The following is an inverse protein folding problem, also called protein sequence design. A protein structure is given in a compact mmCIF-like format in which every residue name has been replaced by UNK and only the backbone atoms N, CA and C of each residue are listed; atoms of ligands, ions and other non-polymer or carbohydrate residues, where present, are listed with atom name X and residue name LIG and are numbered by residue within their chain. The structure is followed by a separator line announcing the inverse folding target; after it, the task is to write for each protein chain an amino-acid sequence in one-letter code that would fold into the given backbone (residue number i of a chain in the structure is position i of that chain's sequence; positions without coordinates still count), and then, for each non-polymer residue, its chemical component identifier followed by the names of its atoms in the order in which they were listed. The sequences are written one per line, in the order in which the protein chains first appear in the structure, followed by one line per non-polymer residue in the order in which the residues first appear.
data_IF_018108232855
#
_entry.id   IF_018108232855
#
_cell.length_a   1.000
_cell.length_b   1.000
_cell.length_c   1.000
_cell.angle_alpha   90.00
_cell.angle_beta   90.00
_cell.angle_gamma   90.00
#
_symmetry.space_group_name_H-M   'P 1'
#
loop_
_entity.id
_entity.type
_entity.pdbx_description
1 polymer ?
#
# COMPACT_ATOMS: atom_id res chain seq x y z
N UNK A 1 -53.12 -33.95 23.50
CA UNK A 1 -51.80 -33.30 23.76
C UNK A 1 -50.85 -33.34 23.13
N UNK A 2 -50.23 -32.57 21.85
CA UNK A 2 -49.47 -32.83 21.23
C UNK A 2 -48.14 -32.37 21.50
N UNK A 3 -46.95 -32.49 21.87
CA UNK A 3 -45.72 -31.68 22.33
C UNK A 3 -45.06 -31.34 21.05
N UNK A 4 -45.15 -30.23 19.99
CA UNK A 4 -43.67 -30.06 19.12
C UNK A 4 -42.68 -29.36 20.05
N UNK A 5 -41.36 -31.22 19.77
CA UNK A 5 -39.98 -30.73 19.64
C UNK A 5 -39.07 -29.41 18.89
N UNK A 6 -39.07 -28.00 19.21
CA UNK A 6 -38.50 -27.44 18.03
C UNK A 6 -36.78 -27.60 18.68
N UNK A 7 -36.43 -28.29 17.21
CA UNK A 7 -35.09 -28.39 17.66
C UNK A 7 -34.46 -27.49 16.73
N UNK A 8 -33.37 -26.63 17.99
CA UNK A 8 -32.70 -25.96 17.09
C UNK A 8 -31.33 -25.81 16.48
N UNK A 9 -31.05 -25.89 15.53
CA UNK A 9 -29.44 -26.03 14.80
C UNK A 9 -28.97 -24.94 15.01
N UNK A 10 -28.40 -25.31 15.83
CA UNK A 10 -26.52 -24.05 15.92
C UNK A 10 -26.41 -24.20 14.40
N UNK A 11 -26.00 -23.12 13.91
CA UNK A 11 -25.19 -22.68 12.62
C UNK A 11 -23.63 -22.54 13.33
N UNK A 12 -22.93 -23.27 13.12
CA UNK A 12 -21.90 -23.43 13.64
C UNK A 12 -21.09 -22.48 12.30
N UNK A 13 -21.14 -21.09 12.52
CA UNK A 13 -19.93 -20.47 10.96
C UNK A 13 -18.47 -20.88 12.00
N UNK A 14 -18.13 -22.03 10.49
CA UNK A 14 -16.53 -21.92 10.63
C UNK A 14 -15.84 -20.65 10.44
N UNK A 15 -15.41 -19.94 11.02
CA UNK A 15 -14.46 -18.91 10.36
C UNK A 15 -13.26 -19.34 10.08
N UNK A 16 -13.25 -19.36 8.45
CA UNK A 16 -11.97 -19.68 7.70
C UNK A 16 -11.05 -18.93 8.50
N UNK A 17 -9.72 -19.24 9.47
CA UNK A 17 -8.96 -18.78 9.70
C UNK A 17 -7.85 -18.52 8.46
N UNK A 18 -7.23 -17.47 8.07
CA UNK A 18 -6.44 -17.64 6.59
C UNK A 18 -5.04 -18.24 7.63
N UNK A 19 -4.23 -19.24 7.26
CA UNK A 19 -2.90 -19.44 7.47
C UNK A 19 -2.40 -18.40 7.74
N UNK A 20 -1.00 -18.45 8.49
CA UNK A 20 -0.19 -17.60 8.98
C UNK A 20 0.46 -17.92 7.78
N UNK A 21 1.53 -17.03 6.96
CA UNK A 21 2.74 -17.39 5.87
C UNK A 21 3.93 -17.27 6.60
N UNK A 22 4.72 -18.35 6.49
CA UNK A 22 6.01 -18.25 6.43
C UNK A 22 6.67 -17.01 7.20
N UNK A 23 6.51 -16.05 6.23
CA UNK A 23 7.18 -14.85 6.51
C UNK A 23 6.73 -13.83 8.30
N UNK A 24 5.58 -14.11 8.14
CA UNK A 24 4.93 -14.04 9.69
C UNK A 24 5.66 -14.34 11.10
N UNK A 25 6.39 -15.51 10.91
CA UNK A 25 6.96 -15.94 12.02
C UNK A 25 8.18 -15.63 11.77
N UNK A 26 8.97 -14.74 11.07
CA UNK A 26 10.56 -14.09 11.51
C UNK A 26 9.44 -12.71 12.25
N UNK A 27 9.85 -12.37 13.34
CA UNK A 27 9.24 -11.44 13.89
C UNK A 27 10.39 -10.43 14.31
N UNK A 28 11.73 -10.28 13.91
CA UNK A 28 12.76 -9.35 14.13
C UNK A 28 13.01 -8.98 12.67
N UNK A 29 13.47 -7.67 12.08
CA UNK A 29 14.20 -7.80 11.04
C UNK A 29 15.75 -8.71 11.08
N UNK A 30 16.07 -9.42 9.61
CA UNK A 30 17.14 -10.18 9.65
C UNK A 30 18.14 -9.31 9.39
N UNK A 31 19.56 -9.58 10.61
CA UNK A 31 20.30 -9.17 10.32
C UNK A 31 21.33 -8.87 9.50
N UNK A 32 21.89 -7.48 9.09
CA UNK A 32 22.70 -7.54 7.84
C UNK A 32 22.45 -5.68 7.03
N UNK A 33 23.49 -5.84 5.94
CA UNK A 33 22.85 -4.43 5.32
C UNK A 33 22.04 -4.81 4.87
N UNK A 34 21.38 -3.66 4.87
CA UNK A 34 20.02 -3.14 3.60
C UNK A 34 19.81 -3.90 2.45
N UNK A 35 19.11 -4.82 1.89
CA UNK A 35 19.03 -5.64 0.79
C UNK A 35 17.72 -5.65 0.59
N UNK A 36 17.11 -5.30 -0.78
CA UNK A 36 15.99 -5.84 -1.07
C UNK A 36 15.86 -6.32 -2.22
N UNK A 37 15.22 -7.94 -2.13
CA UNK A 37 15.43 -9.02 -2.92
C UNK A 37 14.67 -9.49 -3.55
N UNK A 38 14.40 -9.39 -4.97
CA UNK A 38 13.56 -9.76 -6.26
C UNK A 38 12.41 -8.59 -6.19
N UNK A 39 10.93 -9.12 -6.83
CA UNK A 39 10.53 -8.41 -6.89
C UNK A 39 9.23 -8.02 -5.98
N UNK A 40 8.79 -6.77 -6.06
CA UNK A 40 7.36 -6.14 -5.35
C UNK A 40 6.23 -6.98 -5.07
N UNK A 41 6.18 -8.13 -5.69
CA UNK A 41 5.05 -9.02 -5.46
C UNK A 41 5.61 -10.67 -5.45
N UNK A 42 6.98 -10.30 -5.04
CA UNK A 42 7.79 -12.13 -5.09
C UNK A 42 9.40 -11.75 -4.35
N UNK A 43 9.19 -11.64 -3.77
CA UNK A 43 10.86 -11.05 -2.71
C UNK A 43 10.66 -10.88 -1.08
N UNK A 44 11.96 -10.24 -0.59
CA UNK A 44 11.95 -10.16 0.82
C UNK A 44 12.70 -9.05 0.94
N UNK A 45 13.44 -9.38 1.94
CA UNK A 45 14.43 -7.25 2.65
C UNK A 45 15.11 -8.37 3.56
N UNK A 46 16.96 -7.84 3.40
CA UNK A 46 17.45 -8.36 5.03
C UNK A 46 18.21 -6.67 5.35
N UNK A 47 17.81 -6.41 6.44
CA UNK A 47 18.63 -5.73 7.20
C UNK A 47 17.28 -4.23 7.18
N UNK A 48 16.33 -4.38 6.71
CA UNK A 48 15.06 -4.00 6.94
C UNK A 48 14.83 -2.74 8.33
N UNK A 49 15.02 -1.77 8.40
CA UNK A 49 15.07 -0.54 9.57
C UNK A 49 13.17 -0.72 10.13
N UNK A 50 13.14 -0.62 10.97
CA UNK A 50 11.41 -0.04 11.53
C UNK A 50 11.81 1.49 11.67
N UNK A 51 10.17 1.48 11.14
CA UNK A 51 9.71 3.12 11.05
C UNK A 51 9.45 3.06 12.99
N UNK A 52 9.65 4.46 13.31
CA UNK A 52 9.01 4.56 14.81
C UNK A 52 7.82 4.51 14.57
N UNK A 53 7.01 4.27 15.51
CA UNK A 53 5.76 4.30 15.44
C UNK A 53 4.58 5.41 15.35
N UNK A 54 5.56 6.72 16.04
CA UNK A 54 5.02 7.81 15.91
C UNK A 54 6.16 9.01 15.69
N UNK A 55 5.75 9.97 15.09
CA UNK A 55 6.92 11.69 15.26
C UNK A 55 5.66 12.46 15.01
N UNK A 56 6.48 13.61 15.66
CA UNK A 56 5.75 14.56 15.25
C UNK A 56 4.86 15.18 13.67
N UNK A 57 5.34 14.20 12.35
CA UNK A 57 4.43 13.99 11.75
C UNK A 57 3.92 13.70 11.33
N UNK A 58 4.26 12.31 11.61
CA UNK A 58 3.13 11.05 11.23
C UNK A 58 2.72 10.09 12.45
N UNK A 59 1.98 9.09 12.15
CA UNK A 59 1.48 8.00 12.94
C UNK A 59 1.21 7.07 12.17
N UNK A 60 1.66 5.83 12.89
CA UNK A 60 1.39 4.45 12.38
C UNK A 60 0.06 3.72 12.64
N UNK A 61 -0.64 3.40 11.59
CA UNK A 61 -1.87 2.48 12.12
C UNK A 61 -1.76 1.04 12.10
N UNK A 62 -2.62 0.32 12.76
CA UNK A 62 -2.33 -1.42 13.09
C UNK A 62 -1.56 -1.42 13.04
N UNK A 63 -0.58 -0.87 13.96
CA UNK A 63 0.94 -1.53 14.85
C UNK A 63 0.66 -2.95 15.08
N UNK A 64 -0.52 -3.63 15.53
CA UNK A 64 -0.81 -4.74 15.98
C UNK A 64 -0.38 -6.00 15.01
N UNK A 65 -0.62 -5.22 13.28
CA UNK A 65 -0.09 -6.25 12.15
C UNK A 65 1.12 -6.49 11.94
N UNK A 66 2.50 -5.34 12.46
CA UNK A 66 3.49 -5.58 12.62
C UNK A 66 3.97 -5.30 11.10
N UNK A 67 3.59 -4.27 10.35
CA UNK A 67 3.81 -3.59 9.00
C UNK A 67 4.10 -2.72 8.82
N UNK A 68 5.06 -2.33 10.12
CA UNK A 68 5.86 -0.90 9.81
C UNK A 68 7.55 -1.25 9.65
N UNK A 69 7.70 -1.93 9.03
CA UNK A 69 9.19 -2.44 8.33
C UNK A 69 9.63 -1.89 6.76
N UNK A 70 10.63 -1.46 6.54
CA UNK A 70 11.18 -1.20 5.45
C UNK A 70 12.49 -1.02 4.89
N UNK A 71 12.98 -0.57 3.67
CA UNK A 71 14.71 -0.54 3.56
C UNK A 71 14.96 0.89 4.48
N UNK A 72 15.33 1.55 5.02
CA UNK A 72 16.38 2.77 5.05
C UNK A 72 15.69 4.01 4.30
N UNK A 73 15.78 3.64 2.66
CA UNK A 73 15.23 4.67 2.08
C UNK A 73 13.65 4.80 2.04
N UNK A 74 12.99 3.67 2.11
CA UNK A 74 11.75 4.06 2.33
C UNK A 74 11.41 4.84 3.44
N UNK A 75 11.91 4.05 4.82
CA UNK A 75 11.93 5.16 5.94
C UNK A 75 12.05 6.46 5.85
N UNK A 76 13.07 6.97 5.27
CA UNK A 76 13.82 8.45 4.71
C UNK A 76 12.61 8.64 3.90
N UNK A 77 11.91 8.27 3.03
CA UNK A 77 11.19 8.85 1.91
C UNK A 77 9.80 9.67 2.77
N UNK A 78 9.44 8.42 3.53
CA UNK A 78 8.11 8.71 4.87
C UNK A 78 8.41 9.98 5.62
N UNK A 79 9.75 10.13 6.25
CA UNK A 79 10.08 11.30 7.09
C UNK A 79 10.21 12.50 6.27
N UNK A 80 11.24 12.18 5.32
CA UNK A 80 10.84 13.82 4.73
C UNK A 80 9.53 14.14 3.97
N UNK A 81 8.94 13.39 3.48
CA UNK A 81 7.34 13.31 3.00
C UNK A 81 6.43 14.10 4.13
N UNK A 82 6.79 13.74 5.08
CA UNK A 82 5.64 14.02 6.52
C UNK A 82 6.18 15.26 7.34
N UNK A 83 7.18 15.65 7.19
CA UNK A 83 7.90 16.80 7.62
C UNK A 83 7.26 17.93 6.48
N UNK A 84 7.74 17.65 5.24
CA UNK A 84 7.19 18.46 4.10
C UNK A 84 5.86 18.77 4.52
N UNK A 85 5.35 18.01 4.27
CA UNK A 85 3.24 17.91 4.86
C UNK A 85 3.16 18.41 6.21
N UNK A 86 3.83 19.33 7.08
CA UNK A 86 3.50 19.06 8.46
C UNK A 86 4.18 20.83 8.50
N UNK A 87 5.48 20.90 7.60
CA UNK A 87 5.80 22.23 7.18
C UNK A 87 4.37 23.32 6.61
N UNK A 88 3.97 22.73 5.44
CA UNK A 88 3.21 23.28 4.86
C UNK A 88 1.45 23.03 6.06
N UNK A 89 1.47 22.89 6.82
CA UNK A 89 0.17 23.52 8.11
C UNK A 89 -1.11 22.40 7.63
N UNK A 90 -0.34 20.99 6.56
CA UNK A 90 -1.67 20.39 5.94
C UNK A 90 -2.64 19.18 6.97
N UNK A 91 -1.36 18.89 8.05
CA UNK A 91 -2.12 18.24 9.31
C UNK A 91 -0.85 17.00 9.46
N UNK A 92 -1.74 15.72 9.81
CA UNK A 92 -0.89 14.55 10.64
C UNK A 92 -0.53 13.70 9.09
N UNK A 93 0.58 13.08 9.07
CA UNK A 93 0.30 11.79 7.80
C UNK A 93 -0.04 10.37 8.49
N UNK A 94 -1.14 9.92 8.09
CA UNK A 94 -1.27 8.64 8.19
C UNK A 94 -0.61 6.94 7.47
N UNK A 95 0.25 6.98 7.99
CA UNK A 95 1.02 5.84 7.81
C UNK A 95 -0.06 4.10 7.67
N UNK A 96 0.15 3.40 6.69
CA UNK A 96 -0.69 2.12 6.71
C UNK A 96 0.57 1.30 6.67
N UNK A 97 0.29 0.36 5.54
CA UNK A 97 1.58 -1.43 5.94
C UNK A 97 2.58 -0.73 4.78
N UNK A 98 3.89 -0.60 5.52
CA UNK A 98 4.69 -0.82 4.66
C UNK A 98 5.34 -2.48 4.40
N UNK A 99 6.28 -2.90 5.05
CA UNK A 99 6.65 -4.62 4.83
C UNK A 99 6.39 -5.30 6.37
N UNK A 100 6.62 -6.55 6.51
CA UNK A 100 7.21 -7.47 7.63
C UNK A 100 8.11 -7.36 7.90
N UNK A 101 9.13 -7.63 8.75
CA UNK A 101 10.17 -7.31 9.20
C UNK A 101 11.25 -8.50 8.35
N UNK A 102 11.24 -9.05 7.70
CA UNK A 102 12.45 -9.33 6.52
C UNK A 102 11.13 -9.66 5.43
N UNK A 103 10.19 -8.38 5.50
CA UNK A 103 9.53 -8.58 3.86
C UNK A 103 8.69 -9.38 3.67
N UNK A 104 8.20 -10.20 2.66
CA UNK A 104 8.02 -11.36 2.14
C UNK A 104 6.03 -11.33 1.69
N UNK A 105 5.44 -12.16 1.50
CA UNK A 105 4.00 -12.31 0.96
C UNK A 105 3.09 -12.28 2.65
N UNK A 106 2.20 -11.23 2.53
CA UNK A 106 1.40 -11.51 3.58
C UNK A 106 0.25 -12.27 3.55
N UNK A 107 -0.39 -12.85 4.96
CA UNK A 107 -1.34 -13.25 5.05
C UNK A 107 -3.08 -13.13 4.17
N UNK A 108 -2.75 -12.18 3.38
CA UNK A 108 -3.76 -11.52 2.45
C UNK A 108 -4.04 -9.98 2.48
N UNK A 109 -4.51 -9.50 1.25
CA UNK A 109 -5.00 -7.85 1.10
C UNK A 109 -4.11 -7.36 0.28
N UNK A 110 -2.53 -7.81 0.29
CA UNK A 110 -2.01 -6.73 -0.59
C UNK A 110 -0.71 -7.90 -1.29
N UNK A 111 -0.63 -7.68 -2.88
CA UNK A 111 0.04 -8.65 -3.67
C UNK A 111 1.19 -8.06 -3.59
N UNK A 112 2.10 -7.00 -3.09
CA UNK A 112 3.09 -6.68 -2.68
C UNK A 112 3.56 -5.87 -1.90
N UNK A 113 4.78 -5.06 -1.11
CA UNK A 113 4.97 -4.62 -0.09
C UNK A 113 5.76 -5.82 0.52
N UNK A 114 6.95 -6.71 -0.62
CA UNK A 114 7.46 -8.05 -0.51
C UNK A 114 9.17 -7.39 -0.22
N UNK A 115 9.44 -6.43 -0.84
CA UNK A 115 10.83 -5.87 -0.84
C UNK A 115 11.12 -4.85 0.17
N UNK A 116 10.19 -4.49 0.76
CA UNK A 116 10.40 -3.49 1.82
C UNK A 116 10.69 -1.83 1.00
N UNK A 117 10.28 -1.58 -0.38
CA UNK A 117 9.91 -0.73 -1.02
C UNK A 117 8.63 0.16 -1.53
N UNK A 118 7.65 -0.37 -0.39
CA UNK A 118 6.46 0.19 -0.73
C UNK A 118 5.70 0.24 0.63
N UNK A 119 4.57 1.55 0.63
CA UNK A 119 3.73 2.05 1.60
C UNK A 119 2.66 2.38 1.58
N UNK A 120 1.67 2.20 2.27
CA UNK A 120 0.17 2.23 1.85
C UNK A 120 -0.09 3.84 2.97
N UNK A 121 -0.34 5.29 2.00
CA UNK A 121 -0.66 6.69 3.00
C UNK A 121 -1.78 6.81 2.71
N UNK A 122 -2.38 7.01 4.04
CA UNK A 122 -4.10 7.11 4.05
C UNK A 122 -4.18 8.83 3.25
N UNK A 123 -5.21 8.93 2.52
CA UNK A 123 -5.09 10.37 1.97
C UNK A 123 -6.14 11.14 3.20
N UNK A 124 -6.62 10.48 4.28
CA UNK A 124 -6.97 11.72 5.40
C UNK A 124 -5.85 12.28 6.50
N UNK A 125 -5.82 13.41 6.49
CA UNK A 125 -4.80 14.12 6.87
C UNK A 125 -5.45 15.13 8.28
N UNK A 126 -5.67 14.40 9.44
CA UNK A 126 -6.10 14.94 10.65
C UNK A 126 -5.31 15.88 11.51
N UNK A 127 -6.38 16.94 12.05
CA UNK A 127 -4.94 18.31 11.83
C UNK A 127 -4.81 17.91 13.79
N UNK A 128 -5.90 17.31 14.02
CA UNK A 128 -5.48 16.75 15.60
C UNK A 128 -5.04 14.91 15.47
N UNK A 129 -4.01 14.90 16.63
CA UNK A 129 -3.48 13.51 16.28
C UNK A 129 -4.00 12.40 16.69
N UNK A 130 -4.15 10.96 15.91
CA UNK A 130 -5.41 10.47 16.54
C UNK A 130 -4.75 9.41 17.70
N UNK A 131 -5.84 8.94 18.36
CA UNK A 131 -5.89 8.52 19.38
C UNK A 131 -5.22 6.62 19.12
N UNK A 132 -4.43 6.45 20.33
CA UNK A 132 -4.10 4.51 19.87
C UNK A 132 -5.25 3.94 19.51
N UNK A 133 -6.27 4.29 19.97
CA UNK A 133 -7.61 3.57 19.43
C UNK A 133 -8.11 3.45 18.23
N UNK A 134 -8.00 4.76 17.62
CA UNK A 134 -7.82 5.29 16.66
C UNK A 134 -6.95 4.63 15.47
N UNK A 135 -5.85 5.05 15.69
CA UNK A 135 -4.53 4.08 15.26
C UNK A 135 -4.92 2.32 14.87
N UNK A 136 -5.22 1.84 15.96
CA UNK A 136 -5.62 0.56 16.02
C UNK A 136 -6.41 0.01 15.25
N UNK A 137 -7.84 0.79 15.02
CA UNK A 137 -8.60 0.42 14.13
C UNK A 137 -9.06 1.28 13.67
N UNK A 138 -8.31 2.29 12.38
CA UNK A 138 -8.65 2.82 11.82
C UNK A 138 -9.98 3.00 11.00
N UNK A 139 -10.89 3.97 11.07
CA UNK A 139 -12.23 4.27 9.86
C UNK A 139 -11.55 5.04 8.85
N UNK A 140 -11.16 4.33 8.34
CA UNK A 140 -11.05 4.85 6.46
C UNK A 140 -12.08 5.73 5.75
N UNK A 141 -11.46 7.04 5.41
CA UNK A 141 -12.18 8.19 4.50
C UNK A 141 -12.42 7.67 2.98
N UNK A 142 -13.38 6.65 2.90
CA UNK A 142 -13.60 6.40 1.43
C UNK A 142 -14.12 8.06 0.52
N UNK A 143 -13.18 7.97 -0.12
CA UNK A 143 -12.87 9.66 -0.95
C UNK A 143 -14.06 9.36 -2.08
N UNK A 144 -14.19 7.89 -2.65
CA UNK A 144 -15.18 7.43 -4.05
C UNK A 144 -16.36 7.45 -4.06
N UNK A 145 -17.17 8.08 -4.78
CA UNK A 145 -18.64 8.15 -4.74
C UNK A 145 -19.02 6.33 -4.79
N UNK A 146 -19.95 5.83 -4.49
CA UNK A 146 -20.98 4.66 -4.44
C UNK A 146 -20.46 4.07 -5.98
N UNK A 147 -20.47 4.64 -6.84
CA UNK A 147 -20.72 3.99 -7.92
C UNK A 147 -19.42 4.08 -8.70
N UNK A 148 -18.09 4.61 -8.16
CA UNK A 148 -16.97 4.36 -8.02
C UNK A 148 -16.03 5.42 -9.40
N UNK A 149 -17.38 6.12 -9.77
CA UNK A 149 -16.79 6.94 -11.01
C UNK A 149 -16.62 8.42 -10.60
N UNK A 150 -16.60 8.96 -9.58
CA UNK A 150 -16.07 10.18 -8.71
C UNK A 150 -15.47 10.05 -7.85
N UNK A 151 -14.77 11.14 -7.25
CA UNK A 151 -14.43 11.54 -6.11
C UNK A 151 -15.58 12.61 -5.28
N UNK A 152 -15.94 12.60 -3.94
CA UNK A 152 -16.90 12.70 -3.05
C UNK A 152 -16.38 14.14 -3.07
N UNK A 153 -16.90 15.29 -3.61
CA UNK A 153 -16.61 16.89 -3.99
C UNK A 153 -16.63 17.14 -2.27
N UNK A 154 -17.22 17.04 -1.38
CA UNK A 154 -17.06 17.34 0.20
C UNK A 154 -16.03 16.81 0.74
N UNK A 155 -14.97 15.66 0.50
CA UNK A 155 -14.64 14.76 1.26
C UNK A 155 -13.15 15.03 0.37
N UNK A 156 -13.01 15.81 -0.88
CA UNK A 156 -11.61 15.93 -2.01
C UNK A 156 -11.51 17.11 -1.39
N UNK A 157 -9.76 17.83 -0.92
CA UNK A 157 -9.43 18.48 -0.02
C UNK A 157 -7.96 19.04 -0.84
N UNK A 158 -8.15 19.76 -0.58
CA UNK A 158 -6.42 20.65 -1.40
C UNK A 158 -5.00 19.68 -1.13
N UNK A 159 -5.38 19.66 0.59
CA UNK A 159 -4.26 19.13 0.91
C UNK A 159 -3.76 17.44 0.62
N UNK A 160 -5.15 16.68 -0.37
CA UNK A 160 -5.16 15.55 -0.46
C UNK A 160 -4.34 15.63 -1.72
N UNK A 161 -4.59 16.57 -2.68
CA UNK A 161 -3.97 17.05 -3.87
C UNK A 161 -2.36 17.28 -3.76
N UNK A 162 -1.87 17.90 -2.69
CA UNK A 162 -0.95 18.20 -2.66
C UNK A 162 0.01 17.01 -1.76
N UNK A 163 -0.11 16.45 -1.28
CA UNK A 163 -0.15 15.33 -0.44
C UNK A 163 0.62 14.12 -1.86
N UNK A 164 -0.41 13.57 -2.28
CA UNK A 164 -0.15 12.53 -3.68
C UNK A 164 1.09 13.93 -4.38
N UNK A 165 0.77 14.56 -4.94
CA UNK A 165 1.69 15.13 -5.70
C UNK A 165 3.08 15.22 -4.90
N UNK A 166 3.25 15.84 -4.33
CA UNK A 166 4.26 15.73 -3.22
C UNK A 166 5.22 14.46 -2.84
N UNK A 167 4.50 13.47 -3.28
CA UNK A 167 4.52 11.85 -2.66
C UNK A 167 5.40 11.75 -4.07
N UNK A 168 4.76 12.08 -5.56
CA UNK A 168 5.41 12.22 -7.32
C UNK A 168 6.12 12.53 -7.30
N UNK A 169 6.54 14.26 -6.43
CA UNK A 169 7.84 14.52 -6.85
C UNK A 169 8.70 14.45 -6.32
N UNK A 170 8.89 12.96 -5.33
CA UNK A 170 10.18 12.41 -4.65
C UNK A 170 10.99 11.71 -5.62
N UNK A 171 12.12 12.38 -5.72
CA UNK A 171 12.82 11.06 -6.44
C UNK A 171 12.90 9.92 -6.63
N UNK A 172 12.69 9.29 -5.65
CA UNK A 172 12.99 7.76 -5.46
C UNK A 172 11.74 7.37 -5.78
N UNK A 173 10.46 7.94 -5.46
CA UNK A 173 9.26 7.25 -6.10
C UNK A 173 8.94 7.32 -7.64
N UNK A 174 9.29 5.80 -8.13
CA UNK A 174 8.64 5.46 -8.98
C UNK A 174 7.13 5.12 -9.63
N UNK A 175 6.41 4.87 -8.63
CA UNK A 175 5.08 4.24 -8.74
C UNK A 175 4.08 5.17 -8.31
N UNK A 176 2.60 5.57 -7.75
CA UNK A 176 1.93 5.86 -7.00
C UNK A 176 0.32 5.23 -7.60
N UNK A 177 -0.20 4.12 -6.57
CA UNK A 177 -1.37 3.70 -7.49
C UNK A 177 -2.48 4.33 -6.25
N UNK A 178 -3.28 4.82 -7.09
CA UNK A 178 -4.67 5.36 -6.64
C UNK A 178 -6.01 5.12 -7.42
N UNK A 179 -7.18 4.94 -6.76
CA UNK A 179 -8.36 4.78 -7.14
C UNK A 179 -8.26 5.40 -8.63
N UNK A 180 -9.16 4.52 -9.90
CA UNK A 180 -9.28 5.78 -11.13
C UNK A 180 -10.48 6.81 -11.02
N UNK A 181 -11.20 7.11 -9.80
CA UNK A 181 -12.07 8.05 -10.09
C UNK A 181 -10.63 9.56 -9.23
N UNK A 182 -9.89 9.13 -8.03
CA UNK A 182 -9.16 10.02 -7.64
C UNK A 182 -7.45 10.31 -8.85
N UNK A 183 -7.32 9.42 -9.59
CA UNK A 183 -6.47 9.26 -10.74
C UNK A 183 -7.57 10.74 -11.41
N UNK A 184 -8.70 10.49 -11.97
CA UNK A 184 -9.33 11.25 -12.78
C UNK A 184 -9.62 12.84 -11.99
N UNK A 185 -9.80 13.17 -10.94
CA UNK A 185 -9.77 14.25 -9.92
C UNK A 185 -8.29 14.90 -10.56
N UNK A 186 -7.09 13.96 -9.79
CA UNK A 186 -5.84 14.85 -10.20
C UNK A 186 -5.83 15.04 -11.69
N UNK A 187 -5.95 14.54 -12.01
CA UNK A 187 -5.99 15.41 -14.23
C UNK A 187 -6.94 16.17 -14.46
N UNK A 188 -8.02 16.26 -13.86
CA UNK A 188 -8.66 17.89 -14.12
C UNK A 188 -8.10 19.28 -13.02
N UNK A 189 -7.34 18.45 -11.20
CA UNK A 189 -6.80 19.55 -10.79
C UNK A 189 -5.04 20.09 -10.94
N UNK A 190 -4.70 19.45 -11.93
CA UNK A 190 -3.35 19.40 -12.30
C UNK A 190 -3.09 20.70 -12.67
N UNK A 191 -3.84 21.67 -13.75
CA UNK A 191 -3.36 22.72 -14.46
C UNK A 191 -2.29 22.05 -15.54
N UNK A 192 -1.21 22.85 -15.30
CA UNK A 192 -0.03 22.86 -16.16
C UNK A 192 1.17 22.36 -15.99
N UNK A 193 1.27 21.98 -14.68
CA UNK A 193 2.30 21.34 -14.23
C UNK A 193 1.81 19.83 -13.81
N UNK A 194 1.91 18.81 -14.84
CA UNK A 194 1.35 17.38 -15.33
C UNK A 194 2.62 16.10 -15.27
N UNK A 195 3.79 17.00 -15.69
CA UNK A 195 4.62 15.64 -15.21
C UNK A 195 4.91 14.50 -14.49
N UNK A 196 4.54 14.78 -13.05
CA UNK A 196 4.21 14.08 -12.12
C UNK A 196 3.46 12.88 -12.14
N UNK A 197 2.07 13.15 -12.60
CA UNK A 197 1.13 12.87 -13.02
C UNK A 197 1.80 11.46 -13.45
N UNK A 198 2.65 11.26 -14.29
CA UNK A 198 3.27 10.18 -14.95
C UNK A 198 3.57 8.89 -14.13
N UNK A 199 3.62 9.18 -13.03
CA UNK A 199 3.93 7.96 -11.39
C UNK A 199 3.06 7.93 -11.26
N UNK A 200 1.52 8.53 -10.75
CA UNK A 200 0.11 8.27 -10.58
C UNK A 200 -0.27 7.31 -11.26
N UNK A 201 -0.91 6.16 -10.97
CA UNK A 201 -1.52 4.96 -11.76
C UNK A 201 -2.77 4.86 -11.13
N UNK A 202 -3.72 4.49 -11.98
CA UNK A 202 -5.26 4.02 -11.27
C UNK A 202 -4.90 2.49 -11.27
N UNK A 203 -5.28 1.83 -9.81
CA UNK A 203 -5.97 0.73 -9.52
C UNK A 203 -6.87 0.32 -8.78
N UNK A 204 -7.77 -0.90 -8.79
CA UNK A 204 -8.50 -1.02 -7.94
C UNK A 204 -8.23 -0.76 -6.94
N UNK A 205 -9.79 -0.49 -5.83
CA UNK A 205 -9.66 -0.34 -4.46
C UNK A 205 -9.26 1.27 -4.29
N UNK A 206 -7.92 1.14 -3.69
CA UNK A 206 -7.22 2.55 -3.28
C UNK A 206 -8.45 3.89 -3.24
N UNK A 207 -9.56 3.63 -2.58
CA UNK A 207 -10.52 4.25 -2.39
C UNK A 207 -9.80 5.89 -0.90
N UNK A 208 -8.78 5.33 -0.49
CA UNK A 208 -8.92 5.63 1.26
C UNK A 208 -7.41 6.04 1.47
N UNK A 209 -6.90 5.41 0.51
CA UNK A 209 -5.06 5.42 0.85
C UNK A 209 -4.52 5.56 -0.73
N UNK A 210 -3.21 6.10 -0.94
CA UNK A 210 -2.46 6.23 -2.09
C UNK A 210 -1.71 4.91 -1.68
N UNK A 211 -0.95 4.02 -2.62
CA UNK A 211 0.21 2.98 -2.60
C UNK A 211 0.99 4.06 -2.93
N UNK A 212 2.59 4.39 -2.20
CA UNK A 212 3.47 4.57 -3.32
C UNK A 212 4.50 2.83 -3.73
N UNK A 213 5.63 3.39 -4.36
CA UNK A 213 6.15 2.49 -4.58
C UNK A 213 7.80 3.41 -4.68
N UNK A 214 8.72 2.83 -4.61
CA UNK A 214 10.16 3.53 -4.87
C UNK A 214 10.95 2.55 -6.05
N UNK A 215 11.92 3.01 -5.91
CA UNK A 215 13.25 2.39 -7.30
C UNK A 215 13.72 1.66 -6.32
N UNK A 216 14.70 0.38 -6.97
CA UNK A 216 15.64 -0.54 -6.33
C UNK A 216 16.83 0.62 -5.64
N UNK A 217 16.93 0.23 -4.43
CA UNK A 217 18.08 1.06 -4.05
C UNK A 217 19.54 0.65 -5.13
N UNK A 218 20.46 1.35 -5.45
CA UNK A 218 21.55 0.94 -6.08
C UNK A 218 22.42 -0.10 -5.67
N UNK A 219 22.50 -0.09 -4.30
CA UNK A 219 23.11 -1.47 -3.79
C UNK A 219 22.46 -2.67 -3.32
N UNK A 220 20.98 -2.92 -3.53
CA UNK A 220 20.26 -4.21 -3.68
C UNK A 220 20.28 -4.75 -5.30
N UNK A 221 21.29 -5.10 -5.42
CA UNK A 221 22.09 -5.72 -6.42
C UNK A 221 20.60 -6.73 -7.31
N UNK A 222 19.98 -7.68 -6.55
CA UNK A 222 19.34 -8.50 -6.17
C UNK A 222 17.60 -7.79 -6.62
N UNK A 223 17.89 -6.62 -6.22
CA UNK A 223 16.44 -6.37 -6.66
C UNK A 223 15.68 -5.72 -8.11
N UNK A 224 14.20 -6.19 -8.51
CA UNK A 224 14.06 -6.30 -9.68
C UNK A 224 13.39 -5.34 -9.83
N UNK A 225 13.48 -3.91 -10.27
CA UNK A 225 12.68 -2.22 -10.54
C UNK A 225 11.24 -3.10 -11.51
N UNK A 226 10.08 -2.43 -10.84
CA UNK A 226 9.18 -1.88 -12.32
C UNK A 226 9.04 -1.14 -13.02
N UNK A 227 9.12 -1.74 -14.70
CA UNK A 227 9.54 -0.73 -15.71
C UNK A 227 8.81 0.31 -15.31
N UNK A 228 9.48 1.63 -15.55
CA UNK A 228 8.47 2.95 -15.41
C UNK A 228 7.32 3.27 -16.19
N UNK A 229 6.37 3.58 -15.97
CA UNK A 229 4.89 4.10 -16.88
C UNK A 229 5.44 4.68 -18.29
N UNK A 230 4.76 4.78 -18.81
CA UNK A 230 4.74 4.71 -20.07
C UNK A 230 5.15 6.66 -20.13
N UNK A 231 5.67 7.18 -21.13
CA UNK A 231 5.51 8.78 -20.99
C UNK A 231 4.12 9.27 -21.15
N UNK A 232 4.37 10.66 -20.51
CA UNK A 232 2.90 11.20 -20.36
C UNK A 232 2.09 11.15 -19.84
N UNK A 233 1.04 12.00 -18.93
CA UNK A 233 0.27 12.34 -17.92
C UNK A 233 -0.52 11.07 -17.11
N UNK A 234 -0.61 9.67 -18.39
CA UNK A 234 -1.92 8.67 -17.79
C UNK A 234 -3.16 9.34 -17.81
N UNK A 235 -3.54 10.66 -18.39
CA UNK A 235 -5.10 11.25 -18.01
C UNK A 235 -5.63 10.58 -19.16
N UNK A 236 -5.37 10.03 -20.14
CA UNK A 236 -6.04 9.70 -21.55
C UNK A 236 -6.85 8.56 -21.74
N UNK A 237 -7.12 7.74 -22.75
CA UNK A 237 -7.72 6.82 -22.99
C UNK A 237 -7.52 5.75 -22.24
N UNK A 238 -5.98 4.91 -21.59
CA UNK A 238 -5.90 4.97 -20.26
C UNK A 238 -6.53 4.39 -19.12
N UNK A 239 -6.71 5.78 -18.88
CA UNK A 239 -7.42 6.16 -17.50
C UNK A 239 -8.89 5.95 -18.06
N UNK A 240 -9.78 6.22 -18.80
CA UNK A 240 -10.97 5.84 -19.55
C UNK A 240 -11.54 4.76 -19.46
N UNK A 241 -10.24 3.77 -19.94
CA UNK A 241 -10.39 2.13 -19.93
C UNK A 241 -11.57 1.42 -18.32
N UNK A 242 -10.65 2.50 -17.38
CA UNK A 242 -10.84 2.18 -16.46
C UNK A 242 -12.13 2.15 -15.76
N UNK A 243 -12.75 2.92 -16.59
CA UNK A 243 -14.44 3.17 -16.55
C UNK A 243 -15.59 2.01 -17.29
N UNK A 244 -14.88 1.95 -18.42
CA UNK A 244 -15.79 0.96 -19.41
C UNK A 244 -15.83 -0.17 -18.53
N UNK A 245 -17.00 -1.00 -19.27
CA UNK A 245 -17.80 -1.99 -18.60
C UNK A 245 -16.75 -3.22 -19.55
N UNK A 246 -16.37 -4.37 -18.41
CA UNK A 246 -15.79 -5.35 -19.31
C UNK A 246 -15.65 -5.88 -20.33
N UNK A 247 -15.22 -6.13 -21.48
CA UNK A 247 -15.31 -6.20 -22.41
C UNK A 247 -16.26 -7.92 -22.75
N UNK A 248 -17.08 -7.78 -23.35
CA UNK A 248 -17.18 -9.27 -23.48
C UNK A 248 -16.74 -10.20 -23.93
N UNK A 249 -16.89 -11.68 -23.53
CA UNK A 249 -15.67 -12.82 -23.19
C UNK A 249 -14.29 -12.61 -22.82
N UNK A 250 -14.07 -11.09 -22.20
CA UNK A 250 -12.87 -11.75 -21.50
C UNK A 250 -12.81 -12.53 -20.03
N UNK A 251 -12.77 -14.03 -20.17
CA UNK A 251 -12.33 -14.34 -19.00
C UNK A 251 -11.66 -14.27 -17.77
N UNK A 252 -11.79 -14.23 -16.37
CA UNK A 252 -11.21 -14.57 -15.65
C UNK A 252 -9.93 -14.98 -15.97
N UNK A 253 -8.79 -14.23 -15.85
CA UNK A 253 -7.52 -14.36 -15.84
C UNK A 253 -7.33 -15.82 -14.86
N UNK A 254 -6.86 -17.21 -15.25
CA UNK A 254 -6.55 -18.25 -14.66
C UNK A 254 -5.67 -17.44 -13.53
N UNK A 255 -5.46 -18.24 -12.54
CA UNK A 255 -4.46 -18.12 -11.14
C UNK A 255 -3.86 -18.60 -11.73
N UNK A 256 -2.48 -17.81 -11.68
CA UNK A 256 -1.57 -18.38 -12.28
C UNK A 256 -0.56 -18.69 -10.94
N UNK A 257 -0.20 -19.86 -11.36
CA UNK A 257 0.80 -20.26 -9.91
C UNK A 257 1.46 -18.82 -9.34
N UNK A 258 2.16 -18.96 -8.37
CA UNK A 258 3.23 -18.00 -8.01
C UNK A 258 4.20 -18.50 -8.68
N UNK A 259 5.50 -17.51 -9.49
CA UNK A 259 6.60 -18.23 -9.12
C UNK A 259 7.43 -18.44 -7.90
N UNK A 260 8.50 -19.41 -8.53
CA UNK A 260 8.85 -19.89 -6.97
C UNK A 260 9.89 -18.44 -6.44
N UNK A 261 9.99 -18.14 -5.59
CA UNK A 261 10.79 -17.16 -4.31
C UNK A 261 12.27 -17.04 -5.38
N UNK A 262 13.12 -15.88 -5.28
CA UNK A 262 14.24 -15.17 -5.38
C UNK A 262 14.90 -16.90 -4.49
N UNK A 263 16.10 -17.63 -5.17
CA UNK A 263 16.86 -18.15 -3.89
C UNK A 263 17.29 -18.07 -2.72
N UNK A 264 17.68 -16.21 -2.75
CA UNK A 264 18.35 -15.64 -1.49
C UNK A 264 16.94 -15.42 -0.33
N UNK A 265 15.94 -15.42 -0.78
CA UNK A 265 14.39 -15.19 0.09
C UNK A 265 14.28 -16.87 0.25
N UNK A 266 14.55 -18.04 -0.11
CA UNK A 266 14.23 -18.96 0.21
C UNK A 266 14.92 -19.23 1.13
N UNK A 267 16.61 -18.75 1.25
CA UNK A 267 17.11 -19.29 2.27
C UNK A 267 17.10 -19.24 3.27
N UNK A 268 16.39 -17.78 3.42
CA UNK A 268 16.69 -16.74 4.72
C UNK A 268 15.52 -17.49 5.13
N UNK A 269 14.00 -18.00 4.43
CA UNK A 269 13.33 -18.61 5.23
C UNK A 269 13.50 -19.65 6.22
N UNK A 270 14.69 -20.49 5.07
CA UNK A 270 14.65 -22.10 5.50
C UNK A 270 16.01 -21.88 6.80
N UNK A 271 16.66 -20.09 6.69
CA UNK A 271 17.34 -20.39 8.04
C UNK A 271 16.83 -20.24 9.86
N UNK A 272 15.44 -19.00 9.20
CA UNK A 272 14.94 -18.66 9.89
C UNK A 272 13.49 -19.50 10.79
N UNK A 273 12.78 -20.01 9.87
CA UNK A 273 11.49 -20.77 9.90
C UNK A 273 11.43 -22.12 10.04
N UNK A 274 12.55 -23.35 10.31
CA UNK A 274 12.48 -24.13 10.29
C UNK A 274 12.99 -24.20 11.72
#
# INVERSE_FOLDING_TARGET
MNKTAIALLALLASSASLAATPWQKITQPVPGSAQSIGSFSNGCIVGADTLPIQSEHYQVMRTDQRRYFGHPDLVMFIQRLSSQVSNLGMGTVLIGDMGMPAGGRFNGGHASHQTGLDVDIFLQLPKTRWTSAQLLRPQALDLVSRDGKHVVSTLWKPEIFSLIKLAAQDKDVTRIFVNPAIKQQLCLDAGTDRDWLRKVRPWFQHRAHMHVRLRCPADSLECEDQPLPPPGDGCGAELQSWFEPPKPGTTKPEKKTSPPLPPSCQALLDEHVI
#
